data_IF_975637437400
#
_entry.id   IF_975637437400
#
_cell.length_a   1.000
_cell.length_b   1.000
_cell.length_c   1.000
_cell.angle_alpha   90.00
_cell.angle_beta   90.00
_cell.angle_gamma   90.00
#
_symmetry.space_group_name_H-M   'P 1'
#
loop_
_entity.id
_entity.type
_entity.pdbx_description
1 polymer ?
#
# COMPACT_ATOMS: atom_id res chain seq x y z
N UNK A 1 -5.85 -8.00 11.49
CA UNK A 1 -6.32 -6.40 10.28
C UNK A 1 -6.96 -6.64 8.82
N UNK A 2 -5.74 -7.76 8.32
CA UNK A 2 -6.01 -7.92 7.08
C UNK A 2 -7.48 -8.29 6.44
N UNK A 3 -7.71 -8.03 5.40
CA UNK A 3 -8.99 -8.63 4.63
C UNK A 3 -8.47 -10.07 4.01
N UNK A 4 -9.33 -11.08 3.78
CA UNK A 4 -9.20 -12.06 3.59
C UNK A 4 -8.45 -12.37 2.02
N UNK A 5 -7.38 -12.93 1.66
CA UNK A 5 -6.61 -12.93 0.52
C UNK A 5 -6.20 -14.39 -0.27
N UNK A 6 -5.25 -14.48 -0.67
CA UNK A 6 -4.81 -15.72 -1.45
C UNK A 6 -5.66 -16.11 -2.81
N UNK A 7 -5.28 -17.21 -3.08
CA UNK A 7 -6.11 -18.41 -4.19
C UNK A 7 -7.61 -18.75 -3.71
N UNK A 8 -7.47 -19.05 -2.36
CA UNK A 8 -9.11 -19.64 -1.88
C UNK A 8 -9.88 -18.63 -1.60
N UNK A 9 -9.97 -17.13 -2.04
CA UNK A 9 -10.50 -16.24 -2.70
C UNK A 9 -10.64 -15.48 -3.76
N UNK A 10 -10.12 -15.80 -5.23
CA UNK A 10 -10.03 -16.06 -6.07
C UNK A 10 -8.61 -15.04 -6.51
N UNK A 11 -7.75 -14.73 -5.30
CA UNK A 11 -6.68 -13.77 -5.81
C UNK A 11 -6.02 -14.09 -7.08
N UNK A 12 -5.45 -13.21 -8.06
CA UNK A 12 -4.16 -13.59 -9.01
C UNK A 12 -3.24 -13.17 -7.75
N UNK A 13 -1.81 -13.76 -8.37
CA UNK A 13 -0.46 -12.97 -7.87
C UNK A 13 0.63 -12.75 -9.18
N UNK A 14 1.38 -12.25 -8.02
CA UNK A 14 2.68 -11.40 -9.51
C UNK A 14 3.27 -12.72 -9.58
N UNK A 15 4.50 -13.26 -10.34
CA UNK A 15 5.00 -14.02 -10.48
C UNK A 15 6.25 -13.65 -9.47
N UNK A 16 6.70 -14.99 -9.36
CA UNK A 16 8.18 -15.36 -8.45
C UNK A 16 9.75 -14.54 -8.76
N UNK A 17 9.53 -13.53 -8.60
CA UNK A 17 10.49 -12.30 -8.61
C UNK A 17 10.96 -11.32 -8.16
N UNK A 18 12.13 -10.58 -8.63
CA UNK A 18 12.78 -9.56 -7.28
C UNK A 18 12.21 -8.16 -7.45
N UNK A 19 12.13 -7.54 -8.63
CA UNK A 19 11.73 -6.74 -9.16
C UNK A 19 9.84 -6.65 -9.98
N UNK A 20 9.91 -8.11 -9.76
CA UNK A 20 8.04 -8.23 -10.34
C UNK A 20 7.45 -7.44 -10.67
N UNK A 21 6.25 -7.66 -11.68
CA UNK A 21 4.79 -6.96 -11.39
C UNK A 21 3.84 -7.52 -12.20
N UNK A 22 2.48 -7.12 -11.97
CA UNK A 22 1.59 -7.79 -12.25
C UNK A 22 1.31 -7.16 -13.70
N UNK A 23 0.96 -7.23 -14.91
CA UNK A 23 0.19 -6.59 -16.10
C UNK A 23 -0.42 -5.88 -15.73
N UNK A 24 -0.93 -5.03 -16.61
CA UNK A 24 -1.74 -3.62 -16.47
C UNK A 24 -3.10 -4.75 -16.37
N UNK A 25 -3.80 -4.22 -15.01
CA UNK A 25 -5.21 -4.01 -14.79
C UNK A 25 -6.06 -3.25 -14.65
N UNK A 26 -6.88 -3.47 -15.55
CA UNK A 26 -8.04 -2.79 -15.65
C UNK A 26 -9.31 -2.81 -15.04
N UNK A 27 -9.49 -1.34 -14.27
CA UNK A 27 -10.37 -1.66 -13.39
C UNK A 27 -11.91 -1.62 -14.11
N UNK A 28 -12.94 -2.23 -13.13
CA UNK A 28 -13.95 -2.57 -13.55
C UNK A 28 -14.89 -1.32 -13.05
N UNK A 29 -14.37 -0.33 -11.68
CA UNK A 29 -14.73 0.94 -11.26
C UNK A 29 -13.72 1.58 -11.61
N UNK A 30 -14.50 3.01 -11.91
CA UNK A 30 -13.73 4.43 -11.47
C UNK A 30 -12.74 4.60 -10.21
N UNK A 31 -11.37 4.84 -10.14
CA UNK A 31 -10.99 5.46 -8.81
C UNK A 31 -10.10 6.54 -9.67
N UNK A 32 -10.63 7.69 -8.31
CA UNK A 32 -10.34 8.72 -8.27
C UNK A 32 -9.09 9.12 -7.24
N UNK A 33 -7.93 9.08 -7.81
CA UNK A 33 -7.11 9.86 -6.67
C UNK A 33 -5.97 11.21 -7.04
N UNK A 34 -6.57 11.72 -5.50
CA UNK A 34 -5.90 13.28 -6.43
C UNK A 34 -6.60 14.37 -6.86
N UNK A 35 -7.83 13.70 -7.47
CA UNK A 35 -8.97 14.45 -8.23
C UNK A 35 -8.34 13.81 -9.94
N UNK A 36 -7.70 13.29 -10.08
CA UNK A 36 -7.86 12.42 -10.77
C UNK A 36 -8.29 10.99 -11.39
N UNK A 37 -9.29 10.59 -12.45
CA UNK A 37 -9.53 8.99 -12.61
C UNK A 37 -8.60 8.39 -13.27
N UNK A 38 -8.39 7.34 -13.21
CA UNK A 38 -7.81 6.24 -13.39
C UNK A 38 -8.19 5.02 -13.33
N UNK A 39 -7.99 4.30 -14.61
CA UNK A 39 -8.94 3.86 -15.64
C UNK A 39 -8.04 1.89 -15.41
N UNK A 40 -6.51 1.88 -14.61
CA UNK A 40 -5.74 1.01 -14.60
C UNK A 40 -4.82 0.94 -13.66
N UNK A 41 -4.38 -0.22 -13.19
CA UNK A 41 -3.03 -0.03 -12.42
C UNK A 41 -2.43 -1.24 -12.00
N UNK A 42 -0.78 -1.19 -11.18
CA UNK A 42 -0.31 -2.18 -11.88
C UNK A 42 0.38 -2.53 -10.02
N UNK A 43 0.34 -3.72 -9.94
CA UNK A 43 0.85 -4.24 -8.43
C UNK A 43 2.33 -4.93 -8.49
N UNK A 44 2.96 -3.84 -7.96
CA UNK A 44 4.74 -4.10 -7.87
C UNK A 44 5.07 -5.28 -6.63
N UNK A 45 6.02 -5.95 -6.61
CA UNK A 45 6.38 -6.96 -5.99
C UNK A 45 7.28 -5.85 -4.70
N UNK A 46 8.13 -4.94 -5.03
CA UNK A 46 8.68 -3.48 -4.06
C UNK A 46 7.33 -3.50 -3.22
N UNK A 47 6.19 -3.81 -3.55
CA UNK A 47 5.00 -2.81 -2.24
C UNK A 47 4.65 -1.58 -2.58
N UNK A 48 4.34 -1.28 -3.96
CA UNK A 48 3.80 -0.59 -4.51
C UNK A 48 2.60 -1.30 -5.17
N UNK A 49 1.32 -0.21 -5.49
CA UNK A 49 0.47 -0.16 -6.32
C UNK A 49 0.38 0.97 -6.97
N UNK A 50 0.52 1.26 -8.28
CA UNK A 50 0.62 2.75 -9.17
C UNK A 50 -0.57 2.74 -10.55
N UNK A 51 -0.67 3.78 -10.79
CA UNK A 51 -1.86 3.83 -11.25
C UNK A 51 -1.42 4.52 -12.92
N UNK A 52 -2.09 3.59 -13.63
CA UNK A 52 -1.64 3.97 -15.48
C UNK A 52 -0.15 3.89 -16.00
N UNK A 53 0.68 3.92 -14.59
CA UNK A 53 2.18 3.71 -15.63
C UNK A 53 2.75 2.61 -14.04
N UNK A 54 3.78 1.96 -14.62
CA UNK A 54 4.79 1.18 -13.60
C UNK A 54 5.70 1.74 -12.96
N UNK A 55 6.38 1.36 -11.47
CA UNK A 55 7.67 2.10 -11.08
C UNK A 55 8.17 0.78 -10.70
N UNK A 56 9.24 1.06 -11.74
CA UNK A 56 10.46 -0.07 -11.58
C UNK A 56 11.62 -0.09 -10.36
N UNK A 57 11.69 0.73 -9.65
CA UNK A 57 12.73 1.44 -8.79
C UNK A 57 12.17 0.70 -7.52
N UNK A 58 13.31 -0.14 -6.65
CA UNK A 58 13.59 -1.20 -5.45
C UNK A 58 13.96 0.34 -4.50
N UNK A 59 14.96 0.74 -5.32
CA UNK A 59 15.17 1.75 -3.90
C UNK A 59 13.98 3.02 -3.88
N UNK A 60 13.54 3.03 -2.10
CA UNK A 60 12.53 3.68 -2.06
C UNK A 60 13.27 5.46 -1.74
N UNK A 61 12.64 6.09 -2.38
CA UNK A 61 12.82 7.31 -3.10
C UNK A 61 11.84 8.66 -2.28
N UNK A 62 12.29 9.97 -1.50
CA UNK A 62 11.88 10.23 -0.58
C UNK A 62 10.05 11.07 -1.43
N UNK A 63 8.99 11.06 -1.02
CA UNK A 63 8.08 12.21 -1.63
C UNK A 63 8.59 13.56 -1.87
N UNK A 64 8.28 14.37 -2.31
CA UNK A 64 7.44 14.06 -3.59
C UNK A 64 8.61 13.59 -4.38
N UNK A 65 7.80 12.24 -5.00
CA UNK A 65 9.00 11.62 -6.27
C UNK A 65 8.58 12.46 -7.66
N UNK A 66 9.92 12.64 -8.06
CA UNK A 66 9.92 13.54 -9.66
C UNK A 66 9.48 12.47 -10.71
N UNK A 67 8.52 12.69 -11.55
CA UNK A 67 8.27 12.22 -12.88
C UNK A 67 7.15 11.57 -13.05
N UNK A 68 5.97 12.17 -12.24
CA UNK A 68 5.07 11.81 -12.66
C UNK A 68 3.98 10.81 -12.40
N UNK A 69 4.48 9.98 -11.46
CA UNK A 69 4.24 8.50 -11.24
C UNK A 69 2.87 8.92 -9.63
N UNK A 70 1.67 8.26 -10.70
CA UNK A 70 0.76 8.26 -9.32
C UNK A 70 0.82 7.01 -8.58
N UNK A 71 1.06 6.63 -7.09
CA UNK A 71 0.71 5.34 -6.79
C UNK A 71 0.25 5.29 -4.95
N UNK A 72 0.12 4.24 -4.53
CA UNK A 72 0.23 4.11 -3.11
C UNK A 72 1.13 3.36 -2.74
N UNK A 73 2.16 3.49 -2.12
CA UNK A 73 2.68 2.75 -1.11
C UNK A 73 2.44 2.14 0.20
N UNK A 74 1.96 1.07 0.19
CA UNK A 74 1.75 0.54 1.84
C UNK A 74 3.23 0.23 2.45
N UNK A 75 4.27 -0.22 1.47
CA UNK A 75 5.79 -0.23 2.28
C UNK A 75 6.30 -0.70 1.11
N UNK A 76 6.53 0.21 0.32
CA UNK A 76 8.05 0.59 -0.97
C UNK A 76 9.18 0.32 -0.07
N UNK A 77 9.54 -0.88 -0.50
CA UNK A 77 10.93 -1.45 0.18
C UNK A 77 11.31 -2.80 -1.07
N UNK A 78 12.91 -2.90 -1.07
CA UNK A 78 13.04 -3.90 -1.96
C UNK A 78 12.79 -5.64 -1.92
N UNK A 79 12.14 -5.77 -2.12
CA UNK A 79 11.47 -6.98 -1.93
C UNK A 79 11.61 -8.46 -2.77
N UNK A 80 11.71 -9.38 -2.41
CA UNK A 80 12.42 -10.01 -3.12
C UNK A 80 11.57 -11.59 -3.06
N UNK A 81 10.59 -12.05 -4.10
CA UNK A 81 9.79 -13.53 -3.37
C UNK A 81 10.16 -14.49 -3.98
N UNK A 82 11.46 -14.91 -4.45
CA UNK A 82 11.81 -15.75 -4.49
C UNK A 82 12.34 -16.49 -3.51
N UNK A 83 13.04 -15.46 -2.33
CA UNK A 83 13.45 -15.56 -0.99
C UNK A 83 12.66 -16.28 -0.44
N UNK A 84 11.22 -15.86 -0.42
CA UNK A 84 9.85 -16.21 -0.04
C UNK A 84 8.86 -15.10 0.11
N UNK A 85 7.89 -15.90 0.05
CA UNK A 85 6.27 -14.74 0.19
C UNK A 85 5.81 -14.66 -1.09
N UNK A 86 4.74 -14.56 -1.24
CA UNK A 86 3.64 -13.58 -2.46
C UNK A 86 3.15 -12.75 -2.54
N UNK A 87 2.65 -11.99 -3.94
CA UNK A 87 2.12 -10.81 -3.61
C UNK A 87 0.59 -11.04 -4.93
N UNK A 88 -0.31 -11.27 -3.82
CA UNK A 88 -1.62 -11.32 -4.68
C UNK A 88 -2.09 -10.03 -4.69
N UNK A 89 -2.96 -10.05 -5.47
CA UNK A 89 -4.52 -9.28 -5.72
C UNK A 89 -5.67 -9.56 -6.61
N UNK A 90 -6.47 -8.81 -5.86
CA UNK A 90 -7.91 -8.89 -7.09
C UNK A 90 -8.50 -7.49 -6.78
N UNK A 91 -9.90 -7.66 -7.99
CA UNK A 91 -10.99 -6.72 -8.03
C UNK A 91 -11.92 -7.14 -7.08
N UNK A 92 -13.02 -6.58 -5.96
CA UNK A 92 -14.15 -7.98 -5.57
C UNK A 92 -15.42 -6.99 -5.80
N UNK A 93 -16.63 -7.24 -6.09
CA UNK A 93 -17.83 -6.93 -5.52
C UNK A 93 -18.72 -7.29 -4.96
N UNK A 94 -17.94 -8.52 -3.71
CA UNK A 94 -18.40 -9.02 -2.68
C UNK A 94 -18.98 -8.54 -1.38
N UNK A 95 -20.40 -8.74 -1.76
CA UNK A 95 -20.91 -7.87 -0.46
C UNK A 95 -20.58 -8.11 0.70
N UNK A 96 -19.89 -9.17 0.99
CA UNK A 96 -19.59 -9.42 2.91
C UNK A 96 -18.15 -8.74 2.89
N UNK A 97 -17.20 -8.54 1.86
CA UNK A 97 -16.30 -7.65 1.79
C UNK A 97 -16.59 -6.08 1.91
N UNK A 98 -17.76 -5.81 0.89
CA UNK A 98 -17.78 -4.59 0.84
C UNK A 98 -18.34 -3.88 2.30
N UNK A 99 -19.84 -4.57 2.49
CA UNK A 99 -20.47 -4.35 4.08
C UNK A 99 -19.07 -4.02 5.19
N UNK A 100 -18.06 -5.15 5.49
CA UNK A 100 -17.17 -5.11 6.16
C UNK A 100 -16.24 -3.85 5.64
N UNK A 101 -15.93 -3.29 4.60
CA UNK A 101 -15.27 -2.25 3.84
C UNK A 101 -15.99 -0.78 4.75
N UNK A 102 -17.25 -0.99 4.61
CA UNK A 102 -18.15 -0.04 4.94
C UNK A 102 -18.04 0.43 6.49
N UNK A 103 -18.16 -0.09 7.22
CA UNK A 103 -18.21 -0.45 8.64
C UNK A 103 -16.93 0.00 8.93
N UNK A 104 -15.57 -0.54 8.42
CA UNK A 104 -13.91 -0.04 8.61
C UNK A 104 -13.79 1.51 8.23
N UNK A 105 -14.33 2.08 7.57
CA UNK A 105 -13.77 3.04 6.55
C UNK A 105 -15.31 4.26 7.40
N UNK A 106 -16.11 3.67 7.80
CA UNK A 106 -16.94 4.53 8.78
C UNK A 106 -16.20 5.75 9.48
N UNK A 107 -15.52 5.94 10.32
CA UNK A 107 -14.37 6.32 10.88
C UNK A 107 -13.22 7.47 10.41
N UNK A 108 -13.49 6.95 8.73
CA UNK A 108 -12.49 7.92 8.04
C UNK A 108 -13.12 9.32 7.75
N UNK A 109 -14.76 9.33 7.67
CA UNK A 109 -15.15 10.81 7.14
C UNK A 109 -15.96 11.34 8.37
N UNK A 110 -15.52 12.51 7.86
CA UNK A 110 -16.64 13.13 9.28
C UNK A 110 -17.87 12.83 9.34
N UNK A 111 -18.78 13.36 10.99
CA UNK A 111 -19.75 12.21 11.59
C UNK A 111 -20.78 12.90 10.75
N UNK A 112 -20.76 14.08 10.23
CA UNK A 112 -21.67 14.63 9.24
C UNK A 112 -21.78 14.11 8.08
N UNK A 113 -20.72 13.63 7.34
CA UNK A 113 -21.06 13.17 5.78
C UNK A 113 -21.50 11.78 5.80
N UNK A 114 -22.67 11.41 4.99
CA UNK A 114 -22.60 10.13 4.59
C UNK A 114 -21.97 8.71 4.68
N UNK A 115 -21.92 8.06 5.85
CA UNK A 115 -21.48 6.40 5.82
C UNK A 115 -20.80 6.11 4.09
N UNK A 116 -19.75 5.47 4.09
CA UNK A 116 -18.97 4.63 3.13
C UNK A 116 -19.94 4.02 2.90
N UNK A 117 -19.99 3.68 1.47
CA UNK A 117 -20.99 2.91 0.73
C UNK A 117 -20.04 1.99 -0.74
N UNK A 118 -19.00 1.65 -0.35
CA UNK A 118 -18.34 1.34 -1.56
C UNK A 118 -18.93 0.07 -2.26
N UNK A 119 -18.89 0.38 -3.54
CA UNK A 119 -19.47 -0.87 -4.33
C UNK A 119 -18.56 -1.74 -5.38
N UNK A 120 -17.25 -1.23 -5.03
CA UNK A 120 -16.05 -2.13 -5.89
C UNK A 120 -15.00 -2.18 -4.23
N UNK A 121 -13.97 -2.88 -4.61
CA UNK A 121 -12.70 -2.57 -3.89
C UNK A 121 -11.44 -3.48 -4.82
N UNK A 122 -10.12 -3.03 -4.40
CA UNK A 122 -9.26 -3.97 -4.88
C UNK A 122 -8.14 -4.34 -3.91
N UNK A 123 -8.00 -5.09 -3.83
CA UNK A 123 -6.94 -5.76 -2.84
C UNK A 123 -5.92 -6.10 -3.20
N UNK A 124 -4.96 -5.90 -2.65
CA UNK A 124 -3.51 -5.90 -3.01
C UNK A 124 -2.59 -6.24 -1.60
N UNK A 125 -1.89 -7.78 -0.99
CA UNK A 125 -1.34 -7.78 -0.41
C UNK A 125 0.08 -8.76 -0.72
N UNK A 126 1.05 -8.08 0.39
CA UNK A 126 2.04 -8.93 0.43
C UNK A 126 2.41 -9.33 1.37
N UNK A 127 2.25 -10.99 0.92
CA UNK A 127 2.04 -12.13 2.44
C UNK A 127 3.40 -12.64 2.53
N UNK A 128 4.11 -12.59 3.44
CA UNK A 128 5.28 -12.70 3.87
C UNK A 128 6.37 -12.76 3.29
N UNK A 129 6.30 -11.51 2.48
CA UNK A 129 7.71 -10.96 1.43
C UNK A 129 8.66 -11.49 2.30
N UNK A 130 10.01 -11.83 2.15
CA UNK A 130 11.50 -11.33 1.94
C UNK A 130 12.11 -10.34 1.39
N UNK A 131 13.21 -9.87 2.21
CA UNK A 131 13.76 -8.92 1.48
C UNK A 131 14.61 -9.16 0.16
N UNK A 132 15.40 -8.53 -0.75
CA UNK A 132 16.69 -8.94 -1.39
C UNK A 132 17.86 -8.85 -0.07
N UNK A 133 18.31 -10.10 -0.96
CA UNK A 133 19.47 -10.39 -0.04
C UNK A 133 19.50 -11.00 1.36
N UNK A 134 18.02 -11.92 1.78
CA UNK A 134 18.20 -12.25 2.54
C UNK A 134 18.57 -13.49 3.23
N UNK A 135 19.63 -13.47 4.07
CA UNK A 135 19.97 -14.25 4.82
C UNK A 135 19.51 -14.97 6.17
N UNK A 136 18.07 -14.74 6.53
CA UNK A 136 17.51 -14.48 7.58
C UNK A 136 16.13 -15.31 7.17
N UNK A 137 14.91 -15.61 8.38
CA UNK A 137 13.86 -15.79 7.92
C UNK A 137 12.62 -14.86 8.48
N UNK A 138 13.05 -13.68 8.06
CA UNK A 138 12.50 -12.43 8.71
C UNK A 138 11.47 -12.06 7.17
N UNK A 139 10.43 -12.07 7.47
CA UNK A 139 9.16 -11.80 6.57
C UNK A 139 8.15 -10.38 6.91
N UNK A 140 7.82 -9.64 6.01
CA UNK A 140 6.69 -8.58 5.98
C UNK A 140 5.40 -9.11 5.95
N UNK A 141 4.40 -8.52 5.95
CA UNK A 141 3.06 -8.81 5.48
C UNK A 141 2.39 -7.81 5.63
N UNK A 142 1.67 -6.96 4.67
CA UNK A 142 1.16 -6.08 4.50
C UNK A 142 0.12 -5.72 3.26
N UNK A 143 -1.17 -4.77 3.45
CA UNK A 143 -2.38 -4.99 2.55
C UNK A 143 -2.47 -3.70 2.15
N UNK A 144 -2.67 -3.36 0.90
CA UNK A 144 -3.72 -1.61 0.40
C UNK A 144 -5.00 -2.42 -0.40
N UNK A 145 -5.84 -1.30 0.79
CA UNK A 145 -7.08 -2.01 -0.13
C UNK A 145 -7.73 -0.49 -0.95
N UNK A 146 -7.85 -0.30 -1.91
CA UNK A 146 -8.78 0.65 -2.48
C UNK A 146 -10.11 0.48 -2.46
N UNK A 147 -11.11 1.14 -2.48
CA UNK A 147 -12.57 0.86 -2.60
C UNK A 147 -13.32 2.63 -3.20
N UNK A 148 -14.58 2.19 -3.98
CA UNK A 148 -14.98 2.88 -4.44
C UNK A 148 -16.07 2.95 -4.43
N UNK A 149 -17.04 4.10 -4.63
CA UNK A 149 -18.42 4.09 -4.65
C UNK A 149 -18.81 4.64 -6.34
N UNK A 150 -17.99 4.55 -7.02
CA UNK A 150 -17.63 5.27 -8.71
C UNK A 150 -17.96 7.08 -8.25
N UNK A 151 -17.73 7.88 -7.06
CA UNK A 151 -17.15 9.03 -7.16
C UNK A 151 -16.24 9.34 -5.51
N UNK A 152 -16.57 8.84 -4.26
CA UNK A 152 -15.77 8.84 -3.41
C UNK A 152 -14.89 7.44 -3.32
N UNK A 153 -13.58 7.88 -3.01
CA UNK A 153 -12.42 6.82 -3.22
C UNK A 153 -11.57 6.96 -1.69
N UNK A 154 -11.25 5.40 -1.42
CA UNK A 154 -10.80 5.00 -0.31
C UNK A 154 -9.11 4.39 -0.64
N UNK A 155 -8.28 4.75 -0.08
CA UNK A 155 -7.42 3.93 0.45
C UNK A 155 -7.30 3.29 1.76
N UNK A 156 -7.08 1.99 1.78
CA UNK A 156 -6.71 1.33 3.40
C UNK A 156 -5.47 0.81 3.09
N UNK A 157 -4.83 0.89 4.53
CA UNK A 157 -3.50 0.48 4.54
C UNK A 157 -3.62 -0.80 5.40
N UNK A 158 -3.68 -1.92 5.60
CA UNK A 158 -3.07 -2.80 6.33
C UNK A 158 -1.55 -3.69 6.40
N UNK A 159 -1.33 -3.69 8.20
CA UNK A 159 -0.37 -4.12 8.73
C UNK A 159 -0.46 -5.10 9.40
N UNK A 160 0.12 -6.69 8.81
CA UNK A 160 0.26 -7.92 9.76
C UNK A 160 1.77 -7.46 10.27
N UNK A 161 2.43 -8.89 10.06
CA UNK A 161 3.77 -8.48 10.90
C UNK A 161 4.98 -7.54 10.14
N UNK A 162 5.50 -7.38 10.68
CA UNK A 162 6.63 -6.10 10.20
C UNK A 162 8.28 -6.72 10.77
N UNK A 163 9.10 -7.28 10.03
CA UNK A 163 10.50 -7.43 10.72
C UNK A 163 11.71 -7.04 10.15
N UNK A 164 11.11 -6.62 8.83
CA UNK A 164 12.06 -5.77 8.36
C UNK A 164 12.09 -4.63 7.68
N UNK A 165 13.08 -3.81 7.74
CA UNK A 165 12.92 -2.52 6.80
C UNK A 165 13.94 -1.88 5.19
N UNK A 166 14.59 -3.16 5.42
CA UNK A 166 15.45 -2.61 4.24
C UNK A 166 16.08 -3.95 3.42
N UNK A 167 16.18 -4.04 2.26
CA UNK A 167 17.24 -5.10 1.45
C UNK A 167 18.27 -4.44 1.47
N UNK A 168 19.82 -5.50 1.06
CA UNK A 168 20.58 -5.37 1.10
C UNK A 168 21.48 -4.22 -0.38
N UNK A 169 20.75 -4.13 -1.10
CA UNK A 169 20.82 -3.02 -2.33
C UNK A 169 20.88 -1.86 -1.62
N UNK A 170 19.92 -1.74 -0.79
CA UNK A 170 20.15 -0.02 -0.01
C UNK A 170 20.32 0.25 1.51
N UNK A 171 21.78 -0.94 1.58
CA UNK A 171 22.66 -0.62 2.61
C UNK A 171 21.68 -1.35 3.77
N UNK A 172 20.67 -2.14 3.59
CA UNK A 172 20.62 -3.08 4.66
C UNK A 172 20.83 -4.10 5.74
N UNK A 173 21.11 -4.72 6.63
CA UNK A 173 22.22 -5.98 6.78
C UNK A 173 21.08 -7.20 6.21
N UNK A 174 22.12 -8.08 5.97
CA UNK A 174 21.63 -9.37 5.61
C UNK A 174 21.08 -10.15 6.48
N UNK A 175 20.98 -10.09 7.78
CA UNK A 175 20.91 -10.91 8.68
C UNK A 175 19.61 -10.57 9.72
N UNK A 176 19.25 -8.96 9.34
CA UNK A 176 18.24 -8.64 10.18
C UNK A 176 17.51 -7.87 9.23
N UNK A 177 17.77 -7.55 8.23
CA UNK A 177 16.85 -6.46 7.14
C UNK A 177 16.47 -5.24 7.73
N UNK A 178 17.55 -4.33 8.62
CA UNK A 178 17.78 -3.61 9.16
C UNK A 178 18.40 -2.49 8.88
N UNK A 179 18.90 -0.98 8.95
CA UNK A 179 19.72 0.14 8.39
C UNK A 179 19.40 0.60 7.10
N UNK A 180 20.67 0.85 6.73
CA UNK A 180 20.12 1.76 5.30
C UNK A 180 19.33 2.82 4.52
N UNK A 181 18.78 2.28 4.02
CA UNK A 181 17.28 3.43 3.23
C UNK A 181 16.17 2.62 3.70
N UNK A 182 15.08 2.77 5.12
CA UNK A 182 13.86 2.33 5.00
C UNK A 182 13.44 2.37 4.16
N UNK A 183 11.92 1.63 4.11
CA UNK A 183 10.97 1.07 3.51
C UNK A 183 10.15 3.00 3.25
N UNK A 184 9.42 3.32 2.42
CA UNK A 184 8.85 4.51 2.36
C UNK A 184 7.32 3.80 2.07
N UNK A 185 6.25 4.39 3.29
CA UNK A 185 5.00 4.65 3.32
C UNK A 185 4.16 5.58 3.24
N UNK A 186 3.02 5.75 2.61
CA UNK A 186 2.28 6.74 1.91
C UNK A 186 2.25 6.69 0.59
N UNK A 187 1.96 7.81 0.13
CA UNK A 187 1.10 8.66 -1.41
C UNK A 187 1.81 9.25 -2.29
N UNK A 188 2.17 8.89 -3.33
CA UNK A 188 2.54 10.24 -4.65
C UNK A 188 1.37 10.57 -5.65
N UNK A 189 1.12 11.67 -5.68
CA UNK A 189 -0.19 12.24 -6.57
C UNK A 189 0.72 11.81 -8.07
N UNK A 190 1.86 11.75 -8.27
CA UNK A 190 2.20 12.39 -9.95
C UNK A 190 2.08 13.77 -10.23
N UNK A 191 2.34 14.58 -9.37
CA UNK A 191 2.01 16.12 -9.92
C UNK A 191 3.22 16.96 -9.18
N UNK A 192 3.87 16.22 -8.80
CA UNK A 192 5.47 16.72 -8.09
C UNK A 192 4.88 17.53 -6.93
N UNK A 193 4.01 18.11 -6.61
CA UNK A 193 3.45 18.78 -5.40
C UNK A 193 2.69 18.21 -4.09
N UNK A 194 2.01 17.21 -4.65
CA UNK A 194 1.05 16.68 -3.99
C UNK A 194 1.66 15.43 -3.39
N UNK A 195 1.71 14.96 -1.90
CA UNK A 195 1.84 13.26 -1.43
C UNK A 195 1.68 13.46 0.04
N UNK A 196 1.72 12.16 0.38
CA UNK A 196 1.50 11.72 1.78
C UNK A 196 2.56 10.99 2.62
N UNK A 197 3.13 11.45 3.27
CA UNK A 197 4.17 10.35 4.24
C UNK A 197 3.12 10.24 5.35
N UNK A 198 3.22 8.54 5.80
CA UNK A 198 2.64 8.29 6.86
C UNK A 198 3.58 8.41 7.97
N UNK A 199 3.77 9.13 9.28
CA UNK A 199 4.44 9.04 10.14
C UNK A 199 5.36 7.75 10.51
N UNK A 200 6.97 8.15 10.16
CA UNK A 200 7.69 6.95 10.55
C UNK A 200 8.19 6.66 9.08
N UNK A 201 7.60 6.85 8.59
CA UNK A 201 7.87 6.33 6.46
C UNK A 201 9.05 6.96 6.47
N UNK A 202 10.24 5.75 5.64
CA UNK A 202 11.82 6.26 5.42
C UNK A 202 12.90 6.32 6.55
N UNK A 203 12.18 5.82 7.59
CA UNK A 203 13.22 5.83 8.73
C UNK A 203 12.72 4.24 9.60
N UNK A 204 13.52 4.11 10.25
CA UNK A 204 13.78 3.05 10.89
C UNK A 204 12.64 2.37 11.73
N UNK A 205 11.51 3.13 12.12
CA UNK A 205 10.57 3.76 13.06
C UNK A 205 8.76 3.17 12.02
N UNK A 206 9.42 2.99 10.75
CA UNK A 206 8.48 2.35 9.62
C UNK A 206 7.79 0.89 9.84
N UNK A 207 8.61 -0.27 10.51
CA UNK A 207 7.96 -1.20 11.35
C UNK A 207 6.92 -1.20 12.25
N UNK A 208 7.06 0.35 13.12
CA UNK A 208 5.91 0.44 13.98
C UNK A 208 4.43 0.64 13.65
N UNK A 209 4.37 0.45 11.95
CA UNK A 209 3.10 0.99 11.32
C UNK A 209 1.94 -0.28 11.95
N UNK A 210 2.71 -1.39 11.78
CA UNK A 210 1.66 -2.58 12.72
C UNK A 210 0.94 -2.25 13.68
N UNK A 211 1.38 -1.18 14.87
CA UNK A 211 1.42 -0.84 15.87
C UNK A 211 0.75 0.73 16.13
N UNK A 212 0.17 1.42 15.24
CA UNK A 212 0.17 2.71 14.72
C UNK A 212 -0.91 2.41 14.09
N UNK A 213 -1.93 3.75 14.26
CA UNK A 213 -3.25 3.88 13.69
C UNK A 213 -3.44 5.33 13.55
N UNK A 214 -4.25 5.91 12.74
CA UNK A 214 -4.97 7.41 12.34
C UNK A 214 -6.69 6.69 12.52
N UNK A 215 -6.91 5.20 12.95
CA UNK A 215 -8.56 5.30 12.60
C UNK A 215 -8.93 4.55 14.14
N UNK A 216 -7.57 4.40 15.22
CA UNK A 216 -7.94 3.55 16.64
C UNK A 216 -7.78 2.41 16.53
N UNK A 217 -7.50 2.11 15.31
CA UNK A 217 -7.51 0.35 14.91
C UNK A 217 -5.78 0.16 14.72
N UNK A 218 -4.71 -0.62 15.40
CA UNK A 218 -3.54 -0.91 15.57
C UNK A 218 -3.10 -1.49 13.70
N UNK A 219 -2.83 -1.46 13.36
CA UNK A 219 -1.69 -1.70 11.81
C UNK A 219 -2.99 -1.32 10.82
N UNK A 220 -4.02 -0.40 10.79
CA UNK A 220 -4.69 -0.03 10.02
C UNK A 220 -5.10 1.32 9.78
N UNK A 221 -4.70 1.91 8.19
CA UNK A 221 -4.90 3.29 8.32
C UNK A 221 -5.74 3.38 6.96
N UNK A 222 -6.60 4.52 7.34
CA UNK A 222 -7.28 5.10 5.91
C UNK A 222 -7.62 6.59 5.65
N UNK A 223 -7.66 6.60 4.27
CA UNK A 223 -8.08 7.92 3.77
C UNK A 223 -8.98 8.01 2.80
N UNK A 224 -9.63 8.73 2.70
CA UNK A 224 -10.50 9.45 1.30
C UNK A 224 -9.34 9.89 0.69
N UNK A 225 -9.33 9.42 -0.90
CA UNK A 225 -8.35 10.39 -1.87
C UNK A 225 -8.90 10.45 -3.36
N UNK A 226 -10.41 10.71 -2.90
CA UNK A 226 -11.39 11.42 -4.44
C UNK A 226 -10.82 12.66 -5.14
N UNK A 227 -10.55 13.63 -3.39
CA UNK A 227 -10.09 14.90 -3.49
C UNK A 227 -8.69 15.01 -2.31
N UNK A 228 -7.96 14.31 -2.67
CA UNK A 228 -6.98 14.37 -1.67
C UNK A 228 -6.10 15.67 -2.00
N UNK A 229 -5.69 16.61 -0.82
CA UNK A 229 -4.83 17.68 -1.18
C UNK A 229 -3.81 17.56 -0.03
N UNK A 230 -2.48 16.65 -0.25
CA UNK A 230 -1.84 16.67 1.14
C UNK A 230 -0.52 17.07 0.46
N UNK A 231 0.47 17.98 0.79
CA UNK A 231 1.50 18.39 0.85
C UNK A 231 2.69 18.52 1.43
N UNK A 232 2.65 17.62 2.75
CA UNK A 232 3.29 16.82 3.69
C UNK A 232 2.10 16.15 4.91
N UNK A 233 2.62 15.33 5.31
CA UNK A 233 1.74 14.63 6.31
C UNK A 233 1.65 14.93 7.55
N UNK A 234 0.80 15.59 8.61
CA UNK A 234 0.60 16.24 9.91
C UNK A 234 1.41 15.84 10.46
N UNK A 235 2.31 16.60 11.41
CA UNK A 235 3.17 16.88 12.37
C UNK A 235 2.88 15.93 13.52
N UNK A 236 3.86 14.78 13.73
CA UNK A 236 3.59 13.85 14.79
C UNK A 236 3.05 14.71 15.87
N UNK A 237 1.97 14.59 16.91
CA UNK A 237 1.38 14.86 17.58
C UNK A 237 1.72 14.70 18.65
N UNK A 238 2.73 15.59 20.21
CA UNK A 238 3.32 15.11 20.52
C UNK A 238 3.04 13.89 22.06
#
# INVERSE_FOLDING_TARGET
VLYPFGPGVGDEATHHEDDGTSPEIFLQENFSFFGHAYRSLYVNNNGVVSFGTMVPEFTPQPFPLPGHRPFVAPYWADVDTRLGGDVFYRQSRDPQLLARLAQDLAPAVPPEDPSPQPTWAFVATWDRVAYFGAASDKVNTFQAVLASDGVTCFVLLNYGDLQWTTGIANQGDPHTGLGGIPAQAGFNSGDDVHYYNIPGSRTPTVQSLSHRSNMGVPGRWAFRVDHFEATEGPPEAP
#
